data_IF_155658063333
#
_entry.id   IF_155658063333
#
_cell.length_a   1.000
_cell.length_b   1.000
_cell.length_c   1.000
_cell.angle_alpha   90.00
_cell.angle_beta   90.00
_cell.angle_gamma   90.00
#
_symmetry.space_group_name_H-M   'P 1'
#
loop_
_entity.id
_entity.type
_entity.pdbx_description
1 polymer ?
#
# COMPACT_ATOMS: atom_id res chain seq x y z
N UNK A 1 -20.01 -6.97 -1.14
CA UNK A 1 -20.20 -7.30 -2.40
C UNK A 1 -21.26 -7.26 -3.28
N UNK A 2 -20.98 -6.52 -4.60
CA UNK A 2 -22.16 -5.87 -5.54
C UNK A 2 -22.75 -6.55 -6.63
N UNK A 3 -23.92 -6.81 -6.82
CA UNK A 3 -24.25 -7.66 -7.92
C UNK A 3 -25.35 -6.96 -8.65
N UNK A 4 -25.39 -6.78 -10.24
CA UNK A 4 -26.26 -5.89 -10.87
C UNK A 4 -27.00 -4.74 -10.05
N UNK A 5 -26.24 -4.07 -9.62
CA UNK A 5 -26.11 -2.95 -8.81
C UNK A 5 -26.69 -2.98 -7.79
N UNK A 6 -26.77 -4.13 -7.23
CA UNK A 6 -27.85 -4.33 -5.85
C UNK A 6 -26.46 -4.87 -4.81
N UNK A 7 -26.29 -4.12 -3.32
CA UNK A 7 -25.69 -4.84 -2.30
C UNK A 7 -25.92 -6.78 -2.03
N UNK A 8 -25.07 -7.31 -2.79
CA UNK A 8 -25.59 -8.93 -2.43
C UNK A 8 -24.89 -9.66 -1.24
N UNK A 9 -24.07 -9.21 -0.57
CA UNK A 9 -23.44 -9.27 0.34
C UNK A 9 -22.74 -8.67 1.12
N UNK A 10 -22.36 -8.45 2.62
CA UNK A 10 -21.87 -8.16 3.19
C UNK A 10 -20.93 -9.17 4.04
N UNK A 11 -19.25 -9.12 3.89
CA UNK A 11 -18.14 -10.39 4.27
C UNK A 11 -17.10 -9.70 5.67
N UNK A 12 -16.20 -10.90 5.80
CA UNK A 12 -15.31 -10.37 7.01
C UNK A 12 -15.69 -9.40 8.14
N UNK A 13 -16.92 -9.99 8.72
CA UNK A 13 -17.52 -10.48 9.99
C UNK A 13 -16.41 -10.06 11.01
N UNK A 14 -15.41 -10.72 10.88
CA UNK A 14 -14.41 -11.00 12.09
C UNK A 14 -13.74 -10.04 12.72
N UNK A 15 -14.34 -8.65 11.91
CA UNK A 15 -13.57 -7.56 12.59
C UNK A 15 -14.85 -6.66 13.06
N UNK A 16 -15.81 -6.96 12.99
CA UNK A 16 -17.08 -6.20 13.78
C UNK A 16 -16.98 -5.99 15.19
N UNK A 17 -17.26 -4.79 15.38
CA UNK A 17 -17.23 -4.43 16.29
C UNK A 17 -18.47 -3.27 16.73
N UNK A 18 -18.36 -2.61 18.14
CA UNK A 18 -19.21 -1.65 18.03
C UNK A 18 -18.78 -0.61 18.25
N UNK A 19 -18.54 0.69 17.64
CA UNK A 19 -17.56 1.65 17.29
C UNK A 19 -18.30 3.09 16.40
N UNK A 20 -17.71 3.57 15.94
CA UNK A 20 -17.85 5.01 15.39
C UNK A 20 -18.76 4.74 13.66
N UNK A 21 -19.70 5.22 13.29
CA UNK A 21 -20.17 4.83 12.00
C UNK A 21 -19.11 5.86 11.48
N UNK A 22 -18.78 6.61 11.63
CA UNK A 22 -17.68 7.53 10.31
C UNK A 22 -16.05 6.67 10.04
N UNK A 23 -16.35 5.91 11.28
CA UNK A 23 -14.92 4.57 11.08
C UNK A 23 -15.08 3.53 9.78
N UNK A 24 -16.38 2.48 10.18
CA UNK A 24 -17.14 1.96 9.04
C UNK A 24 -17.02 2.36 7.71
N UNK A 25 -17.61 4.25 7.27
CA UNK A 25 -17.12 4.45 6.15
C UNK A 25 -15.90 4.60 5.70
N UNK A 26 -15.15 5.21 6.51
CA UNK A 26 -13.75 5.60 6.47
C UNK A 26 -12.68 4.34 6.01
N UNK A 27 -13.40 3.25 6.77
CA UNK A 27 -12.42 2.15 5.96
C UNK A 27 -12.80 1.74 4.71
N UNK A 28 -14.21 1.59 4.33
CA UNK A 28 -14.42 1.40 2.78
C UNK A 28 -14.05 2.46 2.06
N UNK A 29 -13.71 3.76 2.44
CA UNK A 29 -12.80 4.50 1.41
C UNK A 29 -11.37 4.58 1.70
N UNK A 30 -10.91 3.65 2.10
CA UNK A 30 -9.68 3.18 1.82
C UNK A 30 -8.71 3.13 0.36
N UNK A 31 -7.79 3.48 0.25
CA UNK A 31 -7.58 3.93 -1.19
C UNK A 31 -7.16 2.02 -1.76
N UNK A 32 -6.96 1.25 -0.85
CA UNK A 32 -6.99 0.18 -1.19
C UNK A 32 -8.48 -0.51 -1.62
N UNK A 33 -9.28 -0.43 -0.92
CA UNK A 33 -10.44 -0.66 -0.99
C UNK A 33 -11.08 -0.60 -2.02
N UNK A 34 -10.82 0.02 -2.86
CA UNK A 34 -11.26 1.06 -4.40
C UNK A 34 -10.65 0.09 -5.89
N UNK A 35 -10.16 -1.19 -5.49
CA UNK A 35 -9.55 -1.63 -6.47
C UNK A 35 -9.51 -0.67 -7.72
N UNK A 36 -8.27 0.26 -7.52
CA UNK A 36 -8.58 0.98 -8.62
C UNK A 36 -9.01 2.17 -9.55
N UNK A 37 -10.35 2.42 -8.53
CA UNK A 37 -11.20 3.32 -8.94
C UNK A 37 -10.83 4.65 -7.90
N UNK A 38 -9.76 5.23 -8.52
CA UNK A 38 -9.43 6.60 -7.72
C UNK A 38 -10.25 7.50 -7.79
N UNK A 39 -10.83 7.31 -8.76
CA UNK A 39 -11.82 8.40 -9.24
C UNK A 39 -13.20 8.64 -8.16
N UNK A 40 -13.54 7.05 -7.65
CA UNK A 40 -14.42 6.91 -6.66
C UNK A 40 -14.13 6.61 -4.97
N UNK A 41 -13.72 7.54 -4.34
CA UNK A 41 -13.10 7.64 -3.20
C UNK A 41 -14.43 6.93 -2.20
N UNK A 42 -16.15 6.90 -2.53
CA UNK A 42 -16.83 5.92 -1.78
C UNK A 42 -16.86 4.65 -2.20
N UNK A 43 -15.71 3.60 -1.73
CA UNK A 43 -16.30 2.29 -1.99
C UNK A 43 -15.89 2.06 -3.34
N UNK A 44 -14.91 2.44 -3.92
CA UNK A 44 -14.59 2.14 -5.04
C UNK A 44 -16.25 2.77 -6.19
N UNK A 45 -17.03 3.28 -5.52
CA UNK A 45 -18.22 3.19 -6.44
C UNK A 45 -18.85 4.91 -6.50
N UNK A 46 -18.93 5.73 -5.71
CA UNK A 46 -18.78 6.92 -5.92
C UNK A 46 -18.39 7.99 -4.95
N UNK A 47 -18.52 9.31 -5.21
CA UNK A 47 -17.54 10.31 -4.44
C UNK A 47 -17.92 9.95 -2.51
N UNK A 48 -17.17 10.83 -1.90
CA UNK A 48 -17.55 10.73 -0.27
C UNK A 48 -18.96 11.44 0.15
N UNK A 49 -18.85 12.71 -0.76
CA UNK A 49 -20.06 13.37 -0.42
C UNK A 49 -21.47 12.50 -0.39
N UNK A 50 -21.68 12.44 -1.77
CA UNK A 50 -22.76 11.45 -2.08
C UNK A 50 -22.89 9.91 -1.09
N UNK A 51 -21.74 9.67 -0.68
CA UNK A 51 -21.79 8.56 0.09
C UNK A 51 -22.50 8.97 1.56
N UNK A 52 -21.54 10.31 2.16
CA UNK A 52 -22.55 11.06 3.04
C UNK A 52 -23.69 11.19 3.25
N UNK A 53 -24.28 11.95 2.49
CA UNK A 53 -26.10 11.59 2.19
C UNK A 53 -26.60 10.44 2.36
N UNK A 54 -26.21 9.19 1.32
CA UNK A 54 -26.98 8.38 1.30
C UNK A 54 -26.85 7.40 2.86
N UNK A 55 -25.83 7.55 3.72
CA UNK A 55 -25.68 7.67 5.40
C UNK A 55 -26.72 8.40 5.92
N UNK A 56 -26.71 9.64 5.80
CA UNK A 56 -27.29 10.39 6.40
C UNK A 56 -29.04 9.94 6.32
N UNK A 57 -29.08 9.39 4.94
CA UNK A 57 -30.89 9.54 4.44
C UNK A 57 -30.93 8.22 4.87
N UNK A 58 -30.44 7.15 5.14
CA UNK A 58 -30.24 5.86 5.34
C UNK A 58 -30.46 5.84 7.61
N UNK A 59 -30.78 6.78 7.87
CA UNK A 59 -30.90 7.22 9.49
C UNK A 59 -29.20 7.02 9.85
N UNK A 60 -28.03 7.16 9.32
CA UNK A 60 -26.76 7.26 9.78
C UNK A 60 -26.88 8.72 10.78
N UNK A 61 -25.98 8.73 11.46
CA UNK A 61 -25.80 11.00 12.01
C UNK A 61 -25.01 11.37 11.06
N UNK A 62 -25.39 12.83 11.76
CA UNK A 62 -25.12 13.14 10.41
C UNK A 62 -23.17 13.59 10.09
N UNK A 63 -23.18 13.32 9.06
CA UNK A 63 -21.66 13.33 8.70
C UNK A 63 -20.37 14.38 9.02
N UNK A 64 -19.36 13.96 9.64
CA UNK A 64 -18.53 14.71 10.30
C UNK A 64 -17.27 14.56 9.14
N UNK A 65 -16.66 16.03 8.36
CA UNK A 65 -15.45 15.61 7.83
C UNK A 65 -14.33 15.65 8.68
N UNK A 66 -14.04 16.30 9.56
CA UNK A 66 -13.04 16.06 10.52
C UNK A 66 -12.95 14.40 11.37
N UNK A 67 -13.96 14.11 11.77
CA UNK A 67 -14.25 12.42 12.05
C UNK A 67 -14.01 11.69 11.70
N UNK A 68 -14.55 11.82 10.08
CA UNK A 68 -14.16 11.22 8.72
C UNK A 68 -12.76 10.65 8.34
N UNK A 69 -11.73 11.92 8.43
CA UNK A 69 -10.47 12.14 8.28
C UNK A 69 -9.86 10.92 8.78
N UNK A 70 -9.65 11.77 10.40
CA UNK A 70 -9.21 10.87 11.36
C UNK A 70 -9.35 9.48 11.01
N UNK A 71 -10.46 8.59 11.24
CA UNK A 71 -10.91 7.32 10.95
C UNK A 71 -10.08 7.22 9.60
N UNK A 72 -9.72 7.72 8.33
CA UNK A 72 -8.91 7.00 7.26
C UNK A 72 -8.05 7.31 7.29
N UNK A 73 -7.43 7.95 8.20
CA UNK A 73 -5.63 7.84 8.35
C UNK A 73 -5.67 6.72 9.88
N UNK A 74 -6.03 6.78 10.52
CA UNK A 74 -5.91 5.87 11.67
C UNK A 74 -6.22 4.36 11.10
N UNK A 75 -6.96 4.00 10.17
CA UNK A 75 -7.88 2.67 9.49
C UNK A 75 -6.42 2.52 8.37
N UNK A 76 -5.96 3.65 7.67
CA UNK A 76 -4.80 3.28 6.79
C UNK A 76 -3.42 2.65 7.54
N UNK A 77 -2.83 3.47 8.86
CA UNK A 77 -2.66 3.01 10.17
C UNK A 77 -2.68 1.80 10.40
N UNK A 78 -3.54 1.20 10.68
CA UNK A 78 -4.07 0.04 11.19
C UNK A 78 -3.91 -0.81 10.29
N UNK A 79 -4.14 -0.76 8.74
CA UNK A 79 -4.14 -1.75 7.72
C UNK A 79 -2.93 -2.61 7.78
N UNK A 80 -1.83 -1.00 7.80
CA UNK A 80 -0.39 -1.15 7.90
C UNK A 80 0.12 -2.44 8.47
N UNK A 81 -0.03 -1.67 9.88
CA UNK A 81 0.23 -2.83 10.71
C UNK A 81 -0.45 -4.38 10.80
N UNK A 82 -1.60 -3.87 10.52
CA UNK A 82 -2.17 -5.69 9.62
C UNK A 82 -1.16 -6.54 9.08
N UNK A 83 -0.82 -5.75 7.67
CA UNK A 83 0.37 -6.22 6.77
C UNK A 83 1.25 -6.85 7.71
N UNK A 84 2.14 -5.96 8.21
CA UNK A 84 3.15 -6.05 9.13
C UNK A 84 2.73 -7.31 9.69
N UNK A 85 2.02 -7.88 10.39
CA UNK A 85 1.54 -8.80 11.84
C UNK A 85 1.52 -9.72 10.99
N UNK A 86 0.38 -9.85 9.33
CA UNK A 86 0.62 -11.21 8.98
C UNK A 86 2.04 -11.66 8.20
N UNK A 87 3.37 -10.83 7.95
CA UNK A 87 4.74 -11.34 8.24
C UNK A 87 5.09 -11.92 9.42
N UNK A 88 4.85 -11.49 10.49
CA UNK A 88 4.88 -11.97 11.81
C UNK A 88 4.73 -13.77 12.11
N UNK A 89 3.04 -13.26 11.92
CA UNK A 89 2.70 -15.22 11.88
C UNK A 89 2.96 -15.72 10.34
N UNK A 90 3.71 -15.70 9.52
CA UNK A 90 4.97 -16.45 9.14
C UNK A 90 5.94 -16.69 9.26
N UNK A 91 6.67 -15.83 10.27
CA UNK A 91 7.83 -16.06 10.39
C UNK A 91 8.12 -16.73 12.17
N UNK A 92 6.75 -16.58 12.87
CA UNK A 92 6.81 -17.63 13.98
C UNK A 92 6.16 -18.41 13.63
N UNK A 93 5.75 -19.09 12.16
CA UNK A 93 5.12 -20.32 11.89
C UNK A 93 3.76 -20.57 12.06
N UNK A 94 3.03 -19.58 12.46
CA UNK A 94 1.97 -19.34 12.94
C UNK A 94 1.02 -19.94 11.47
N UNK A 95 1.30 -19.04 10.39
CA UNK A 95 0.63 -19.51 9.41
C UNK A 95 2.09 -18.78 8.06
N UNK A 96 2.42 -20.43 7.68
CA UNK A 96 3.12 -20.54 6.67
C UNK A 96 2.89 -20.07 5.14
N UNK A 97 1.71 -19.72 5.09
CA UNK A 97 0.93 -19.80 3.46
C UNK A 97 2.00 -18.64 2.63
N UNK A 98 2.36 -18.94 1.42
CA UNK A 98 3.20 -18.00 0.67
C UNK A 98 2.23 -16.43 0.73
N UNK A 99 1.11 -16.61 0.77
CA UNK A 99 0.62 -15.27 0.70
C UNK A 99 0.55 -14.18 1.93
N UNK A 100 0.98 -14.73 3.34
CA UNK A 100 1.60 -13.94 4.28
C UNK A 100 2.80 -12.93 4.34
N UNK A 101 3.41 -13.97 3.54
CA UNK A 101 4.63 -12.82 2.75
C UNK A 101 4.22 -12.16 2.01
N UNK A 102 3.63 -11.99 1.18
CA UNK A 102 3.51 -10.96 -0.06
C UNK A 102 2.36 -9.92 0.60
N UNK A 103 1.61 -10.65 1.11
CA UNK A 103 0.68 -9.70 1.67
C UNK A 103 1.30 -8.71 2.69
N UNK A 104 2.21 -9.15 3.73
CA UNK A 104 2.72 -8.32 4.44
C UNK A 104 3.85 -7.11 3.56
N UNK A 105 4.53 -7.32 2.34
CA UNK A 105 4.92 -6.17 1.37
C UNK A 105 3.91 -4.83 1.10
N UNK A 106 2.34 -5.24 1.29
CA UNK A 106 0.95 -4.27 1.01
C UNK A 106 1.64 -3.26 1.85
N UNK A 107 2.41 -3.51 3.20
CA UNK A 107 2.73 -2.00 3.83
C UNK A 107 2.59 -0.86 3.05
N UNK A 108 3.59 -1.35 2.08
CA UNK A 108 4.38 0.11 1.35
C UNK A 108 2.92 0.88 0.74
N UNK A 109 2.16 0.06 0.01
CA UNK A 109 0.83 0.86 0.18
C UNK A 109 -0.06 1.84 0.72
N UNK A 110 0.00 1.77 1.78
CA UNK A 110 -0.43 2.35 3.13
C UNK A 110 0.58 3.65 3.64
N UNK A 111 2.10 3.20 3.32
CA UNK A 111 2.92 4.36 3.39
C UNK A 111 2.19 5.47 2.38
N UNK A 112 2.57 4.96 1.24
CA UNK A 112 1.78 5.91 0.28
C UNK A 112 0.40 6.87 0.53
N UNK A 113 -0.05 5.74 0.59
CA UNK A 113 -1.53 6.18 0.84
C UNK A 113 -1.74 7.64 2.05
N UNK A 114 -1.06 7.09 2.91
CA UNK A 114 -0.69 8.27 4.10
C UNK A 114 0.04 9.30 3.82
N UNK A 115 1.64 9.20 2.99
CA UNK A 115 1.51 10.34 2.78
C UNK A 115 0.95 11.40 2.01
N UNK A 116 -0.23 10.76 1.17
CA UNK A 116 -0.84 11.31 0.08
C UNK A 116 -1.94 12.17 0.78
N UNK A 117 -2.40 11.72 2.01
CA UNK A 117 -3.48 12.11 2.94
C UNK A 117 -2.68 13.12 3.74
N UNK A 118 -1.65 13.47 4.12
CA UNK A 118 -1.46 14.00 5.43
C UNK A 118 -0.20 15.04 4.60
N UNK A 119 0.50 15.25 3.54
CA UNK A 119 0.95 15.77 2.76
C UNK A 119 0.79 17.42 2.65
N UNK A 120 -0.69 17.42 2.81
CA UNK A 120 -1.41 18.68 2.62
C UNK A 120 -1.03 19.53 4.23
N UNK A 121 -0.36 19.09 5.21
CA UNK A 121 -0.62 19.29 6.79
C UNK A 121 1.12 20.53 6.70
N UNK A 122 2.29 19.58 5.88
CA UNK A 122 3.81 20.13 5.61
C UNK A 122 3.38 21.48 4.55
N UNK A 123 3.73 22.72 5.24
CA UNK A 123 4.88 23.60 4.56
C UNK A 123 4.47 23.56 2.78
N UNK A 124 3.98 24.76 2.29
CA UNK A 124 4.06 24.97 0.48
C UNK A 124 5.45 24.78 0.42
N UNK A 125 6.61 24.79 0.65
CA UNK A 125 7.91 24.91 0.50
C UNK A 125 8.67 23.05 0.73
N UNK A 126 7.93 22.75 1.47
CA UNK A 126 8.21 21.22 1.86
C UNK A 126 7.30 20.37 0.50
N UNK A 127 6.35 20.44 0.17
CA UNK A 127 5.13 20.77 -0.59
C UNK A 127 6.26 19.73 -2.37
N UNK A 128 6.39 21.37 -2.48
CA UNK A 128 7.29 21.80 -3.69
C UNK A 128 8.74 20.88 -4.09
N UNK A 129 9.04 20.91 -2.53
CA UNK A 129 10.74 20.41 -2.51
C UNK A 129 11.06 19.21 -3.47
N UNK A 130 11.92 19.15 -4.65
CA UNK A 130 12.56 18.07 -5.49
C UNK A 130 12.92 16.77 -4.21
N UNK A 131 12.32 16.04 -4.86
CA UNK A 131 12.72 14.57 -4.26
C UNK A 131 14.47 14.35 -4.48
N UNK A 132 15.34 13.97 -3.51
CA UNK A 132 16.71 14.06 -3.42
C UNK A 132 17.06 13.07 -4.65
N UNK A 133 18.08 13.14 -5.22
CA UNK A 133 18.49 11.99 -6.28
C UNK A 133 18.68 10.37 -5.75
N UNK A 134 18.04 9.83 -6.76
CA UNK A 134 18.21 8.24 -6.40
C UNK A 134 19.78 8.07 -6.06
N UNK A 135 20.02 7.15 -5.10
CA UNK A 135 21.34 6.71 -4.95
C UNK A 135 21.84 6.01 -5.49
N UNK A 136 23.13 6.17 -6.49
CA UNK A 136 23.61 5.73 -7.50
C UNK A 136 23.74 3.70 -7.05
N UNK A 137 23.36 2.94 -8.25
CA UNK A 137 23.35 1.64 -8.77
C UNK A 137 24.86 1.09 -7.77
N UNK A 138 24.73 0.37 -6.71
CA UNK A 138 26.37 -0.43 -6.34
C UNK A 138 25.29 -1.85 -6.43
N UNK A 139 25.77 -2.62 -7.38
CA UNK A 139 25.05 -3.78 -7.42
C UNK A 139 26.51 -4.59 -8.10
N UNK A 140 27.32 -4.83 -7.37
CA UNK A 140 28.42 -5.88 -8.10
C UNK A 140 27.60 -7.54 -7.83
N UNK A 141 27.28 -7.77 -8.76
CA UNK A 141 26.96 -9.60 -9.03
C UNK A 141 27.82 -10.35 -8.09
N UNK A 142 27.17 -11.44 -7.63
CA UNK A 142 28.39 -12.59 -6.98
C UNK A 142 28.95 -13.36 -8.36
N UNK A 143 28.00 -13.41 -9.67
CA UNK A 143 28.21 -14.30 -10.56
C UNK A 143 27.53 -14.31 -11.62
N UNK A 144 27.02 -15.26 -12.33
CA UNK A 144 26.93 -15.07 -13.96
C UNK A 144 26.57 -16.71 -14.03
N UNK A 145 25.14 -16.33 -14.69
CA UNK A 145 24.09 -15.57 -14.54
C UNK A 145 23.79 -15.04 -13.29
N UNK A 146 23.07 -13.25 -13.49
CA UNK A 146 23.11 -13.20 -12.20
C UNK A 146 21.99 -13.23 -11.58
N UNK A 147 21.65 -13.33 -10.22
CA UNK A 147 20.41 -13.62 -9.28
C UNK A 147 19.70 -13.31 -9.99
N UNK A 148 19.39 -11.67 -10.85
CA UNK A 148 17.82 -11.02 -11.13
C UNK A 148 17.79 -11.88 -12.21
N UNK A 149 18.48 -12.80 -12.83
CA UNK A 149 18.70 -13.49 -14.56
C UNK A 149 18.04 -15.04 -14.15
N UNK A 150 18.57 -15.43 -13.04
CA UNK A 150 18.38 -16.44 -12.54
C UNK A 150 17.13 -16.11 -12.03
N UNK A 151 15.76 -15.34 -11.15
CA UNK A 151 14.44 -14.79 -11.13
C UNK A 151 14.12 -15.30 -11.95
N UNK A 152 14.39 -14.26 -13.11
CA UNK A 152 13.53 -14.43 -14.22
C UNK A 152 13.54 -15.67 -15.54
N UNK A 153 13.98 -16.51 -15.32
CA UNK A 153 14.37 -17.33 -15.83
C UNK A 153 13.41 -18.84 -15.41
N UNK A 154 13.66 -18.62 -14.22
CA UNK A 154 12.52 -19.12 -12.91
C UNK A 154 11.31 -18.91 -13.66
N UNK A 155 10.57 -17.89 -13.24
CA UNK A 155 9.94 -17.12 -13.80
C UNK A 155 9.34 -17.44 -15.00
N UNK A 156 9.49 -17.25 -16.26
CA UNK A 156 9.59 -17.67 -17.50
C UNK A 156 9.33 -18.72 -17.51
N UNK A 157 10.21 -19.67 -16.98
CA UNK A 157 9.47 -21.30 -16.50
C UNK A 157 8.51 -21.72 -16.01
N UNK A 158 8.43 -21.02 -15.23
CA UNK A 158 6.59 -21.13 -14.23
C UNK A 158 5.46 -20.74 -14.90
N UNK A 159 5.33 -19.62 -16.00
CA UNK A 159 4.52 -19.72 -17.02
C UNK A 159 4.56 -20.08 -18.04
N UNK A 160 5.50 -20.14 -18.92
CA UNK A 160 5.61 -21.02 -20.07
C UNK A 160 5.26 -22.39 -19.91
N UNK A 161 5.85 -23.30 -18.74
CA UNK A 161 5.77 -24.84 -18.55
C UNK A 161 4.37 -25.21 -17.54
N UNK A 162 4.59 -24.23 -16.48
CA UNK A 162 3.51 -24.74 -15.37
C UNK A 162 2.22 -24.33 -15.17
N UNK A 163 2.39 -22.90 -15.53
CA UNK A 163 1.00 -22.13 -15.70
C UNK A 163 -0.22 -22.90 -15.90
N UNK A 164 -0.29 -22.81 -17.78
CA UNK A 164 -0.80 -23.74 -17.93
C UNK A 164 -1.45 -25.37 -17.78
N UNK A 165 -0.97 -25.74 -17.05
CA UNK A 165 -1.16 -27.08 -16.29
C UNK A 165 -2.00 -26.95 -14.61
N UNK A 166 -2.14 -26.14 -14.47
CA UNK A 166 -3.02 -25.74 -13.12
C UNK A 166 -4.03 -25.00 -13.88
N UNK A 167 -5.20 -25.26 -12.63
CA UNK A 167 -6.65 -24.38 -12.14
C UNK A 167 -6.83 -23.93 -11.36
N UNK A 168 -8.04 -23.49 -10.54
CA UNK A 168 -8.37 -22.91 -9.57
C UNK A 168 -7.66 -22.38 -8.66
N UNK A 169 -7.49 -22.89 -7.58
CA UNK A 169 -6.76 -22.28 -6.42
C UNK A 169 -5.10 -22.80 -6.77
N UNK A 170 -4.90 -23.51 -7.25
CA UNK A 170 -3.03 -24.05 -7.70
C UNK A 170 -2.68 -22.54 -8.15
N UNK A 171 -3.69 -22.69 -9.41
CA UNK A 171 -3.18 -21.54 -10.69
C UNK A 171 -3.13 -20.00 -9.86
N UNK A 172 -3.88 -19.84 -8.85
CA UNK A 172 -3.49 -18.80 -8.14
C UNK A 172 -2.44 -18.29 -7.29
N UNK A 173 -2.36 -18.86 -6.69
CA UNK A 173 -1.22 -19.73 -6.09
C UNK A 173 0.31 -19.27 -6.56
N UNK A 174 0.31 -20.16 -8.09
CA UNK A 174 1.50 -19.99 -8.46
C UNK A 174 1.67 -18.24 -9.32
N UNK A 175 0.45 -17.77 -9.21
CA UNK A 175 0.41 -16.40 -9.48
C UNK A 175 0.81 -14.91 -8.44
N UNK A 176 1.24 -16.00 -6.96
CA UNK A 176 1.24 -15.14 -6.04
C UNK A 176 3.04 -15.91 -5.73
N UNK A 177 3.10 -16.93 -6.15
CA UNK A 177 4.47 -17.60 -6.39
C UNK A 177 5.77 -16.43 -7.11
N UNK A 178 4.66 -16.21 -8.53
CA UNK A 178 5.12 -15.32 -9.63
C UNK A 178 5.30 -13.98 -8.88
N UNK A 179 4.76 -12.82 -8.38
CA UNK A 179 4.77 -11.79 -7.64
C UNK A 179 5.56 -12.11 -6.28
N UNK A 180 6.09 -12.73 -5.89
CA UNK A 180 7.05 -12.96 -4.62
C UNK A 180 8.16 -13.14 -5.82
N UNK A 181 8.61 -13.70 -6.73
CA UNK A 181 9.98 -13.60 -7.41
C UNK A 181 9.93 -12.42 -8.02
N UNK A 182 9.09 -11.54 -8.30
CA UNK A 182 9.28 -10.37 -8.59
C UNK A 182 9.06 -9.34 -8.15
N UNK A 183 9.33 -9.47 -6.81
CA UNK A 183 9.51 -8.64 -5.83
C UNK A 183 10.82 -8.86 -5.08
N UNK A 184 11.40 -10.03 -5.37
CA UNK A 184 13.04 -9.80 -4.76
C UNK A 184 13.85 -9.80 -6.31
N UNK A 185 13.30 -9.96 -7.60
CA UNK A 185 13.96 -9.18 -8.55
C UNK A 185 14.48 -7.68 -8.78
N UNK A 186 12.92 -6.76 -8.01
CA UNK A 186 12.92 -5.66 -8.11
C UNK A 186 14.23 -5.25 -6.88
N UNK A 187 14.17 -5.92 -6.17
CA UNK A 187 14.58 -5.52 -5.41
C UNK A 187 16.80 -5.51 -5.39
N UNK A 188 16.69 -6.58 -5.90
CA UNK A 188 18.05 -7.33 -6.37
C UNK A 188 18.09 -5.96 -7.72
N UNK A 189 17.39 -5.23 -8.41
CA UNK A 189 17.55 -4.43 -9.81
C UNK A 189 17.85 -2.95 -8.82
N UNK A 190 16.96 -2.81 -7.82
CA UNK A 190 16.89 -1.75 -6.52
C UNK A 190 17.97 -1.55 -5.97
N UNK A 191 18.19 -0.05 -5.08
CA UNK A 191 18.60 -0.31 -3.72
C UNK A 191 17.38 -0.16 -2.55
N UNK A 192 17.42 -1.23 -2.05
CA UNK A 192 16.32 -0.62 -0.67
C UNK A 192 17.11 0.07 0.27
N UNK A 193 16.91 1.06 0.53
CA UNK A 193 17.55 2.52 1.63
C UNK A 193 16.91 1.63 2.69
N UNK A 194 18.23 0.87 3.63
CA UNK A 194 17.60 0.63 5.22
C UNK A 194 16.46 1.30 5.89
N UNK A 195 15.53 0.59 6.53
CA UNK A 195 14.91 1.24 7.92
C UNK A 195 15.19 2.04 8.45
N UNK A 196 15.43 3.61 8.48
CA UNK A 196 15.67 4.36 9.39
C UNK A 196 15.90 4.72 10.48
N UNK A 197 15.95 3.82 11.88
CA UNK A 197 15.58 3.55 13.05
C UNK A 197 16.10 5.04 13.50
N UNK A 198 16.90 5.46 13.44
CA UNK A 198 17.38 6.86 13.86
C UNK A 198 15.90 8.02 13.21
N UNK A 199 15.79 8.02 12.39
CA UNK A 199 14.92 8.85 11.57
C UNK A 199 13.33 8.68 12.36
N UNK A 200 13.31 7.19 12.55
CA UNK A 200 11.36 6.56 13.06
C UNK A 200 11.87 7.43 14.76
N UNK A 201 12.79 7.22 15.34
CA UNK A 201 12.75 7.83 16.82
C UNK A 201 12.87 9.27 17.01
N UNK A 202 13.37 9.79 16.24
CA UNK A 202 12.92 11.18 16.09
C UNK A 202 12.11 11.42 15.73
N UNK A 203 10.79 11.00 14.78
CA UNK A 203 9.57 11.38 14.39
C UNK A 203 8.74 11.43 15.86
N UNK A 204 9.10 9.80 16.19
CA UNK A 204 8.49 9.98 17.54
C UNK A 204 8.39 10.08 18.65
N UNK A 205 9.59 10.94 18.97
CA UNK A 205 10.07 11.48 19.88
C UNK A 205 9.27 13.24 19.61
N UNK A 206 8.94 13.44 18.41
CA UNK A 206 8.72 15.14 18.02
C UNK A 206 9.59 15.72 17.87
N UNK A 207 10.94 15.25 17.29
CA UNK A 207 12.16 16.08 17.32
C UNK A 207 11.81 16.19 15.47
N UNK A 208 11.58 15.26 14.63
CA UNK A 208 10.62 15.93 13.34
C UNK A 208 9.36 15.77 13.42
N UNK A 209 8.70 16.39 12.33
CA UNK A 209 7.71 16.51 11.94
C UNK A 209 7.44 17.24 10.32
N UNK A 210 6.33 17.08 10.05
CA UNK A 210 6.01 17.72 8.31
C UNK A 210 6.58 18.98 8.32
N UNK A 211 6.63 19.43 9.37
CA UNK A 211 7.36 21.37 9.31
C UNK A 211 8.91 21.07 8.73
N UNK A 212 9.65 20.06 9.64
CA UNK A 212 11.06 19.74 9.27
C UNK A 212 11.76 19.71 7.82
N UNK A 213 12.30 20.43 7.68
CA UNK A 213 13.19 20.54 6.18
C UNK A 213 13.80 19.09 5.76
N UNK A 214 12.88 18.89 4.47
CA UNK A 214 13.51 17.85 3.43
C UNK A 214 12.97 16.36 4.11
N UNK A 215 12.20 16.47 4.80
CA UNK A 215 11.48 15.16 5.73
C UNK A 215 10.71 14.72 4.84
N UNK A 216 9.76 15.64 4.26
CA UNK A 216 8.73 15.01 3.25
C UNK A 216 8.85 14.48 1.91
N UNK A 217 10.16 15.06 1.51
CA UNK A 217 10.93 14.92 0.10
C UNK A 217 11.66 13.33 0.11
N UNK A 218 12.19 13.33 1.55
CA UNK A 218 12.77 12.44 1.90
C UNK A 218 11.94 10.56 2.02
N UNK A 219 10.55 11.41 2.73
CA UNK A 219 9.81 9.31 2.78
C UNK A 219 9.02 9.84 1.76
N UNK A 220 9.20 10.73 0.92
CA UNK A 220 8.42 10.53 -0.82
C UNK A 220 9.04 9.96 -1.37
N UNK A 221 10.32 10.17 -1.48
CA UNK A 221 11.56 9.28 -2.33
C UNK A 221 11.70 7.48 -1.84
N UNK A 222 11.53 7.38 -0.62
CA UNK A 222 11.63 6.30 0.22
C UNK A 222 10.48 5.24 -0.43
N UNK A 223 9.43 5.71 -0.33
CA UNK A 223 8.16 5.42 -0.47
C UNK A 223 7.60 5.13 -1.85
N UNK A 224 8.10 5.79 -3.13
CA UNK A 224 8.23 5.66 -3.86
C UNK A 224 9.10 4.32 -4.88
N UNK A 225 10.45 4.25 -3.96
CA UNK A 225 11.40 3.28 -4.18
C UNK A 225 10.51 1.95 -3.55
N UNK A 226 10.18 1.73 -2.27
CA UNK A 226 9.78 0.10 -2.01
C UNK A 226 8.47 0.03 -2.89
N UNK A 227 7.87 1.13 -2.81
CA UNK A 227 5.99 0.75 -3.23
C UNK A 227 6.47 0.36 -5.20
N UNK A 228 7.77 0.48 -5.80
CA UNK A 228 7.91 0.20 -7.09
C UNK A 228 8.37 -1.03 -7.08
N UNK A 229 9.62 -1.80 -5.79
CA UNK A 229 9.63 -2.79 -5.87
C UNK A 229 8.46 -3.93 -5.23
N UNK A 230 8.04 -3.44 -4.46
CA UNK A 230 6.95 -4.26 -3.99
C UNK A 230 5.66 -4.29 -4.73
N UNK A 231 4.67 -3.40 -4.91
CA UNK A 231 3.71 -3.45 -5.76
C UNK A 231 3.91 -2.67 -6.77
N UNK A 232 4.49 -2.86 -8.22
CA UNK A 232 4.62 -1.30 -9.01
C UNK A 232 3.51 -1.15 -10.13
N UNK A 233 2.09 -2.05 -9.62
CA UNK A 233 1.23 -1.64 -10.35
C UNK A 233 0.24 -1.29 -9.34
N UNK A 234 0.46 -0.50 -8.11
CA UNK A 234 -0.60 0.08 -7.01
C UNK A 234 -1.03 1.35 -7.75
N UNK A 235 -2.40 1.45 -8.18
CA UNK A 235 -2.72 2.36 -8.62
C UNK A 235 -2.32 4.06 -7.85
N UNK A 236 -2.20 4.02 -7.19
CA UNK A 236 -1.54 5.52 -6.61
C UNK A 236 -0.78 6.11 -7.05
N UNK A 237 0.17 4.71 -7.01
CA UNK A 237 1.71 5.10 -7.89
C UNK A 237 1.88 5.68 -8.83
N UNK A 238 1.14 5.40 -9.82
CA UNK A 238 0.90 5.95 -10.94
C UNK A 238 0.82 7.20 -11.39
N UNK A 239 -0.51 7.97 -10.29
CA UNK A 239 -0.60 8.80 -9.68
C UNK A 239 0.22 10.09 -9.18
N UNK A 240 0.91 9.32 -8.06
CA UNK A 240 1.72 10.14 -7.33
C UNK A 240 3.14 10.41 -7.92
N UNK A 241 3.86 9.63 -8.94
CA UNK A 241 4.82 9.76 -9.42
C UNK A 241 5.09 11.24 -9.95
N UNK A 242 3.88 11.07 -10.85
CA UNK A 242 4.43 12.59 -11.62
C UNK A 242 4.06 14.20 -10.73
N UNK A 243 2.99 13.52 -10.11
CA UNK A 243 2.68 14.87 -8.53
C UNK A 243 3.85 15.21 -7.95
N UNK A 244 4.67 14.14 -8.07
CA UNK A 244 5.77 14.63 -6.82
C UNK A 244 7.44 14.88 -7.66
N UNK A 245 7.27 13.90 -8.98
CA UNK A 245 8.38 14.97 -9.98
C UNK A 245 8.44 16.02 -10.72
N UNK A 246 7.06 16.60 -10.36
CA UNK A 246 6.88 17.88 -11.59
C UNK A 246 7.45 19.30 -10.84
N UNK A 247 8.22 19.36 -9.17
CA UNK A 247 8.53 20.51 -8.65
C UNK A 247 9.80 20.77 -9.19
#
# INVERSE_FOLDING_TARGET
MVDAGRLSGVLDWELAHLGDGHEDLAYGCMTVWRFGRLDKQGFGLTDVATLARAYEDAGGEQFDAVRFRFWLVYRTVWWALGCLSMGQSWRSGTDRSLERVVVARRCAEQELDLLLLLESEAPQAERERLLPAAPGRASESLGEPTAAEILTAVSEWLAATVKGKLDGRERWELAVAQNALGIVRRELAGRADPADKVLAENILAGRQSLQTEGLLATLRSRTLSTLSADMPKYPALASARPLWSQV
#
